data_IF_568689907161
#
_entry.id   IF_568689907161
#
_cell.length_a   1.000
_cell.length_b   1.000
_cell.length_c   1.000
_cell.angle_alpha   90.00
_cell.angle_beta   90.00
_cell.angle_gamma   90.00
#
_symmetry.space_group_name_H-M   'P 1'
#
loop_
_entity.id
_entity.type
_entity.pdbx_description
1 polymer ?
#
# COMPACT_ATOMS: atom_id res chain seq x y z
N UNK A 1 15.34 -0.96 -10.60
CA UNK A 1 15.39 0.40 -9.26
C UNK A 1 15.97 -0.70 -8.35
N UNK A 2 17.12 -0.13 -7.73
CA UNK A 2 17.67 -0.61 -6.40
C UNK A 2 16.79 -0.45 -5.20
N UNK A 3 17.21 -2.21 -4.53
CA UNK A 3 16.01 -1.95 -3.38
C UNK A 3 15.99 -0.82 -2.30
N UNK A 4 16.73 -0.12 -2.04
CA UNK A 4 16.94 1.18 -1.28
C UNK A 4 16.22 2.15 -1.90
N UNK A 5 15.38 1.92 -3.15
CA UNK A 5 15.00 2.72 -3.85
C UNK A 5 13.55 2.44 -3.69
N UNK A 6 13.01 1.25 -4.00
CA UNK A 6 11.46 0.87 -3.32
C UNK A 6 11.33 1.02 -1.83
N UNK A 7 12.03 1.05 -0.74
CA UNK A 7 11.93 1.21 0.51
C UNK A 7 11.45 2.68 0.70
N UNK A 8 12.39 3.83 -0.13
CA UNK A 8 11.84 5.25 0.29
C UNK A 8 11.01 5.29 -0.72
N UNK A 9 10.64 5.36 -2.14
CA UNK A 9 9.58 5.02 -3.09
C UNK A 9 8.38 4.61 -2.12
N UNK A 10 7.84 3.84 -1.43
CA UNK A 10 6.15 3.25 -1.17
C UNK A 10 6.56 3.03 0.57
N UNK A 11 7.86 3.83 0.91
CA UNK A 11 7.17 4.26 2.77
C UNK A 11 6.81 5.74 2.71
N UNK A 12 5.92 6.30 3.61
CA UNK A 12 5.34 7.81 3.18
C UNK A 12 3.38 7.38 3.67
N UNK A 13 2.97 8.62 3.38
CA UNK A 13 1.46 8.46 3.52
C UNK A 13 1.32 8.64 1.80
N UNK A 14 -0.35 8.08 1.79
CA UNK A 14 -1.21 8.11 0.73
C UNK A 14 -2.52 8.10 0.59
N UNK A 15 -3.21 8.74 -0.19
CA UNK A 15 -4.23 9.13 0.04
C UNK A 15 -4.46 8.45 -1.44
N UNK A 16 -6.36 7.93 -0.82
CA UNK A 16 -7.06 7.43 -1.80
C UNK A 16 -8.53 7.59 -1.54
N UNK A 17 -9.25 6.74 -2.40
CA UNK A 17 -10.87 6.25 -2.09
C UNK A 17 -10.47 5.14 -1.67
N UNK A 18 -11.42 4.35 -0.41
CA UNK A 18 -11.84 2.74 -0.57
C UNK A 18 -13.14 2.78 -0.52
N UNK A 19 -14.41 1.93 -1.43
CA UNK A 19 -15.72 1.98 -0.86
C UNK A 19 -16.46 2.98 -1.46
N UNK A 20 -17.16 3.69 -0.19
CA UNK A 20 -17.52 4.84 -0.26
C UNK A 20 -17.11 5.84 0.43
N UNK A 21 -15.30 5.42 0.74
CA UNK A 21 -15.07 6.72 1.57
C UNK A 21 -14.12 7.56 0.54
N UNK A 22 -14.15 8.66 0.89
CA UNK A 22 -13.23 9.42 0.01
C UNK A 22 -12.03 10.34 1.07
N UNK A 23 -10.58 10.31 0.95
CA UNK A 23 -9.78 10.58 1.38
C UNK A 23 -9.26 9.45 2.78
N UNK A 24 -9.55 8.85 2.20
CA UNK A 24 -8.73 7.22 2.69
C UNK A 24 -7.00 7.54 2.81
N UNK A 25 -6.55 7.60 3.78
CA UNK A 25 -5.48 7.71 4.04
C UNK A 25 -4.26 6.22 4.30
N UNK A 26 -3.34 6.01 4.06
CA UNK A 26 -2.47 4.62 4.21
C UNK A 26 -1.35 5.50 4.66
N UNK A 27 -1.10 5.15 5.64
CA UNK A 27 0.67 5.52 6.01
C UNK A 27 1.35 4.39 5.81
N UNK A 28 2.72 3.59 4.87
CA UNK A 28 3.49 2.63 4.87
C UNK A 28 4.95 2.88 5.54
N UNK A 29 5.17 1.81 6.16
CA UNK A 29 6.95 2.01 6.86
C UNK A 29 7.23 0.88 6.02
N UNK A 30 8.48 0.77 5.10
CA UNK A 30 8.58 -0.41 4.48
C UNK A 30 10.01 -0.58 5.43
N UNK A 31 10.74 -1.69 5.50
CA UNK A 31 11.64 -2.39 6.08
C UNK A 31 12.09 -3.59 5.29
N UNK A 32 13.33 -3.56 4.41
CA UNK A 32 13.34 -4.71 3.62
C UNK A 32 12.38 -4.97 2.52
N UNK A 33 11.67 -6.41 2.89
CA UNK A 33 10.81 -6.67 1.91
C UNK A 33 9.17 -6.87 3.45
N UNK A 34 9.65 -6.33 4.02
CA UNK A 34 8.37 -6.09 4.86
C UNK A 34 7.78 -4.72 5.10
N UNK A 35 6.49 -4.41 5.38
CA UNK A 35 6.07 -2.95 5.97
C UNK A 35 5.20 -3.40 6.75
N UNK A 36 5.13 -1.84 7.97
CA UNK A 36 4.04 -2.02 8.66
C UNK A 36 2.93 -0.60 8.24
N UNK A 37 1.87 -0.99 8.27
CA UNK A 37 1.25 0.65 8.16
C UNK A 37 -0.35 1.10 8.98
N UNK A 38 -0.85 1.83 8.52
CA UNK A 38 -2.19 2.48 9.09
C UNK A 38 -2.94 2.99 8.25
N UNK A 39 -3.95 2.27 7.75
CA UNK A 39 -5.25 2.82 7.43
C UNK A 39 -6.10 3.73 7.93
N UNK A 40 -6.77 4.96 7.56
CA UNK A 40 -7.30 5.66 8.30
C UNK A 40 -8.75 5.65 7.85
N UNK A 41 -10.06 5.27 7.93
CA UNK A 41 -10.91 5.84 7.55
C UNK A 41 -11.95 6.15 8.55
N UNK A 42 -12.90 6.77 7.99
CA UNK A 42 -13.97 7.98 9.29
C UNK A 42 -13.43 7.75 10.61
N UNK A 43 -11.82 8.45 10.95
CA UNK A 43 -11.03 8.46 11.52
C UNK A 43 -10.70 7.45 12.80
N UNK A 44 -10.89 5.86 12.23
CA UNK A 44 -10.40 5.20 12.62
C UNK A 44 -9.40 4.69 12.18
N UNK A 45 -8.31 4.86 13.28
CA UNK A 45 -6.95 4.00 12.79
C UNK A 45 -6.80 2.76 12.84
N UNK A 46 -6.68 1.82 11.60
CA UNK A 46 -6.49 0.07 11.97
C UNK A 46 -4.95 0.29 11.16
N UNK A 47 -4.13 -0.88 12.00
CA UNK A 47 -2.97 -1.12 12.17
C UNK A 47 -2.66 -2.56 10.93
N UNK A 48 -1.84 -2.98 10.07
CA UNK A 48 -1.48 -3.65 9.10
C UNK A 48 -0.24 -3.80 8.69
N UNK A 49 -0.10 -4.66 8.02
CA UNK A 49 1.14 -5.47 8.16
C UNK A 49 1.14 -5.95 6.67
N UNK A 50 2.20 -6.08 6.33
CA UNK A 50 2.40 -7.20 5.05
C UNK A 50 3.90 -7.61 4.56
N UNK A 51 4.15 -7.89 3.45
CA UNK A 51 5.29 -8.35 2.11
C UNK A 51 5.24 -7.91 0.90
N UNK A 52 6.93 -7.34 0.74
CA UNK A 52 6.82 -6.92 -0.82
C UNK A 52 7.70 -8.40 -1.22
N UNK A 53 7.40 -8.35 -2.90
CA UNK A 53 7.46 -9.41 -3.91
C UNK A 53 8.06 -7.98 -5.15
N UNK A 54 9.33 -8.02 -5.10
CA UNK A 54 10.00 -6.96 -6.03
C UNK A 54 9.48 -7.82 -7.48
N UNK A 55 9.09 -7.15 -8.51
CA UNK A 55 8.70 -8.01 -9.86
C UNK A 55 10.15 -6.61 -11.09
N UNK A 56 9.98 -6.81 -12.23
CA UNK A 56 10.93 -5.53 -12.98
C UNK A 56 9.94 -4.42 -12.92
N UNK A 57 8.59 -4.71 -13.30
CA UNK A 57 8.13 -3.06 -13.66
C UNK A 57 7.10 -2.93 -11.97
N UNK A 58 6.81 -3.59 -11.28
CA UNK A 58 6.27 -3.15 -10.11
C UNK A 58 7.02 -3.71 -9.25
N UNK A 59 5.87 -3.44 -7.68
CA UNK A 59 6.32 -4.21 -6.31
C UNK A 59 4.58 -5.24 -6.20
N UNK A 60 4.91 -6.20 -5.83
CA UNK A 60 3.53 -7.11 -5.31
C UNK A 60 3.54 -6.61 -3.77
N UNK A 61 2.58 -6.05 -3.31
CA UNK A 61 2.14 -5.89 -1.67
C UNK A 61 1.38 -7.31 -1.01
N UNK A 62 1.67 -7.95 -0.38
CA UNK A 62 0.80 -8.92 0.35
C UNK A 62 0.28 -8.52 1.74
N UNK A 63 -1.19 -7.98 2.31
CA UNK A 63 -1.07 -8.09 3.28
C UNK A 63 -1.70 -8.88 4.43
N UNK A 64 -1.18 -8.93 5.47
CA UNK A 64 -1.15 -10.20 6.39
C UNK A 64 -1.82 -9.95 7.14
N UNK A 65 -2.60 -11.04 8.00
CA UNK A 65 -3.76 -11.11 9.00
C UNK A 65 -3.65 -9.62 9.67
N UNK A 66 -4.96 -9.26 9.93
CA UNK A 66 -6.20 -9.41 10.23
C UNK A 66 -7.01 -9.34 9.06
N UNK A 67 -6.13 -8.50 7.95
CA UNK A 67 -6.95 -8.57 6.54
C UNK A 67 -7.17 -9.42 5.98
N UNK A 68 -8.24 -9.50 4.61
CA UNK A 68 -8.50 -10.48 4.09
C UNK A 68 -7.23 -11.26 3.05
N UNK A 69 -7.59 -12.54 3.18
CA UNK A 69 -6.13 -13.04 2.61
C UNK A 69 -6.28 -12.90 1.09
N UNK A 70 -6.97 -12.19 0.58
CA UNK A 70 -7.11 -11.79 -0.82
C UNK A 70 -7.06 -10.31 -1.16
N UNK A 71 -6.04 -9.60 -0.13
CA UNK A 71 -6.00 -8.40 -0.26
C UNK A 71 -4.70 -8.16 -0.09
N UNK A 72 -3.68 -7.07 -0.60
CA UNK A 72 -2.48 -6.83 -1.47
C UNK A 72 -3.14 -5.15 -2.33
N UNK A 73 -1.60 -5.33 -3.18
CA UNK A 73 -1.65 -3.88 -3.72
C UNK A 73 -0.40 -4.58 -5.21
N UNK A 74 -0.66 -3.40 -5.48
CA UNK A 74 1.12 -3.36 -6.64
C UNK A 74 1.48 -1.83 -6.44
N UNK A 75 2.94 -1.22 -6.74
CA UNK A 75 3.25 -0.71 -6.69
C UNK A 75 3.58 -0.21 -8.15
N UNK A 76 3.02 0.30 -8.78
CA UNK A 76 3.76 0.83 -10.15
C UNK A 76 5.07 1.65 -10.32
N UNK A 77 6.68 1.69 -10.29
CA UNK A 77 7.92 2.04 -10.64
C UNK A 77 7.71 3.27 -11.20
N UNK A 78 6.77 3.20 -12.59
CA UNK A 78 7.02 4.45 -13.92
C UNK A 78 6.07 5.35 -13.10
N UNK A 79 5.12 4.79 -12.67
CA UNK A 79 3.82 6.20 -12.33
C UNK A 79 3.91 6.69 -11.27
N UNK A 80 4.93 6.09 -9.77
CA UNK A 80 4.50 6.46 -8.42
C UNK A 80 3.50 6.03 -8.20
N UNK A 81 2.80 5.19 -8.79
CA UNK A 81 1.12 4.68 -7.90
C UNK A 81 1.10 3.61 -7.30
N UNK A 82 0.44 3.55 -6.32
CA UNK A 82 0.23 2.32 -5.56
C UNK A 82 -1.71 1.77 -5.57
N UNK A 83 -1.89 0.78 -6.42
CA UNK A 83 -3.21 0.11 -6.42
C UNK A 83 -2.98 -0.87 -5.17
N UNK A 84 -4.37 -0.76 -4.69
CA UNK A 84 -4.45 -1.73 -3.42
C UNK A 84 -5.45 -2.14 -3.58
N UNK A 85 -5.99 -3.71 -3.21
CA UNK A 85 -6.91 -4.45 -3.49
C UNK A 85 -7.43 -5.02 -2.28
N UNK A 86 -8.47 -5.67 -2.41
CA UNK A 86 -9.16 -6.47 -1.82
C UNK A 86 -10.33 -7.56 -2.10
N UNK A 87 -10.38 -8.41 -2.34
CA UNK A 87 -11.49 -9.47 -3.07
C UNK A 87 -11.49 -8.77 -4.61
N UNK A 88 -12.68 -8.42 -4.60
CA UNK A 88 -13.20 -7.73 -6.13
C UNK A 88 -13.11 -5.68 -6.07
N UNK A 89 -12.60 -5.94 -5.05
CA UNK A 89 -12.67 -4.29 -4.58
C UNK A 89 -11.06 -3.78 -4.96
N UNK A 90 -10.82 -2.71 -5.68
CA UNK A 90 -9.54 -2.03 -6.31
C UNK A 90 -9.43 -0.53 -5.85
N UNK A 91 -8.73 0.07 -5.62
CA UNK A 91 -8.70 1.67 -5.63
C UNK A 91 -6.86 2.03 -6.06
N UNK A 92 -6.69 3.15 -6.36
CA UNK A 92 -5.88 3.88 -6.77
C UNK A 92 -5.44 4.85 -5.32
N UNK A 93 -4.16 4.78 -5.16
CA UNK A 93 -3.45 6.09 -3.97
C UNK A 93 -2.52 6.50 -4.53
N UNK A 94 -2.31 7.83 -4.42
CA UNK A 94 -1.41 8.92 -4.76
C UNK A 94 -0.63 9.30 -3.62
N UNK A 95 0.74 8.87 -3.42
CA UNK A 95 1.25 9.45 -2.61
C UNK A 95 1.78 11.43 -2.17
N UNK A 96 1.50 11.64 -0.77
CA UNK A 96 1.48 13.27 -0.79
C UNK A 96 2.19 13.80 -0.57
N UNK A 97 3.46 13.17 -0.30
CA UNK A 97 4.77 14.19 -0.24
C UNK A 97 6.20 12.55 -0.44
#
# INVERSE_FOLDING_TARGET
MNRIDLCQALTGEWIGSWGDHSNVRLDIYVIDTMFDGFYYIDEHKVQFQGTIIEDTDHARIYFNPPMAPDSGGWFYYDSKVLEVYCKDRRSTFHKTK
#
